data_IF_765153308694
#
_entry.id   IF_765153308694
#
_cell.length_a   1.000
_cell.length_b   1.000
_cell.length_c   1.000
_cell.angle_alpha   90.00
_cell.angle_beta   90.00
_cell.angle_gamma   90.00
#
_symmetry.space_group_name_H-M   'P 1'
#
loop_
_entity.id
_entity.type
_entity.pdbx_description
1 polymer ?
#
# COMPACT_ATOMS: atom_id res chain seq x y z
N UNK A 1 -29.02 -19.49 -7.04
CA UNK A 1 -28.22 -18.54 -8.12
C UNK A 1 -26.97 -18.70 -9.05
N UNK A 2 -26.95 -18.75 -10.49
CA UNK A 2 -25.21 -18.84 -10.72
C UNK A 2 -24.83 -17.67 -10.25
N UNK A 3 -23.50 -17.56 -10.12
CA UNK A 3 -22.40 -16.47 -9.64
C UNK A 3 -21.56 -16.17 -10.96
N UNK A 4 -22.00 -14.94 -11.14
CA UNK A 4 -21.66 -14.46 -12.90
C UNK A 4 -20.13 -14.15 -12.72
N UNK A 5 -18.89 -13.77 -13.49
CA UNK A 5 -17.74 -13.79 -14.03
C UNK A 5 -17.25 -12.27 -12.90
N UNK A 6 -18.35 -11.84 -12.70
CA UNK A 6 -17.88 -10.30 -12.80
C UNK A 6 -19.24 -9.56 -11.77
N UNK A 7 -18.71 -9.81 -10.24
CA UNK A 7 -19.68 -8.94 -9.83
C UNK A 7 -19.53 -7.58 -9.25
N UNK A 8 -20.58 -6.71 -9.34
CA UNK A 8 -20.66 -5.10 -9.56
C UNK A 8 -21.75 -5.02 -8.57
N UNK A 9 -21.41 -3.70 -7.36
CA UNK A 9 -22.58 -3.27 -7.16
C UNK A 9 -23.34 -2.20 -8.12
N UNK A 10 -24.24 -1.70 -7.52
CA UNK A 10 -24.65 -0.41 -8.10
C UNK A 10 -24.21 0.98 -7.43
N UNK A 11 -24.23 1.96 -7.96
CA UNK A 11 -23.78 3.07 -7.62
C UNK A 11 -24.51 3.46 -6.23
N UNK A 12 -25.85 3.03 -5.65
CA UNK A 12 -26.31 3.58 -4.52
C UNK A 12 -25.91 2.21 -3.71
N UNK A 13 -25.38 1.40 -3.78
CA UNK A 13 -25.28 -0.05 -3.00
C UNK A 13 -23.67 0.33 -2.52
N UNK A 14 -22.87 1.53 -3.17
CA UNK A 14 -21.16 2.37 -2.80
C UNK A 14 -21.11 2.55 -1.69
N UNK A 15 -20.51 2.13 -0.30
CA UNK A 15 -20.46 2.23 0.94
C UNK A 15 -20.07 4.20 0.65
N UNK A 16 -20.92 4.29 1.87
CA UNK A 16 -20.63 5.87 1.99
C UNK A 16 -19.69 6.56 3.28
N UNK A 17 -19.70 5.55 4.07
CA UNK A 17 -18.91 6.11 4.90
C UNK A 17 -17.27 4.71 4.64
N UNK A 18 -16.37 5.43 5.18
CA UNK A 18 -14.92 4.72 5.37
C UNK A 18 -15.41 4.15 6.95
N UNK A 19 -14.49 2.84 6.92
CA UNK A 19 -13.93 1.75 8.30
C UNK A 19 -12.87 2.02 8.87
N UNK A 20 -12.93 2.49 9.97
CA UNK A 20 -11.23 2.30 10.96
C UNK A 20 -11.71 1.35 11.79
N UNK A 21 -10.86 0.15 11.19
CA UNK A 21 -10.72 -0.82 12.48
C UNK A 21 -9.98 -0.89 13.56
N UNK A 22 -9.28 -0.05 13.84
CA UNK A 22 -9.10 0.60 15.45
C UNK A 22 -9.77 0.77 16.36
N UNK A 23 -11.36 0.93 15.52
CA UNK A 23 -12.12 1.15 16.53
C UNK A 23 -12.35 0.03 17.15
N UNK A 24 -12.07 -1.12 16.85
CA UNK A 24 -12.61 -2.73 17.15
C UNK A 24 -11.08 -3.50 17.93
N UNK A 25 -10.31 -2.59 17.28
CA UNK A 25 -9.23 -3.16 18.43
C UNK A 25 -8.88 -3.38 19.49
N UNK A 26 -8.49 -4.38 20.16
CA UNK A 26 -8.20 -4.58 21.72
C UNK A 26 -7.31 -3.85 22.03
N UNK A 27 -6.47 -4.07 21.67
CA UNK A 27 -4.88 -3.38 21.38
C UNK A 27 -4.80 -2.31 20.39
N UNK A 28 -4.63 -1.34 20.69
CA UNK A 28 -4.36 -0.45 19.65
C UNK A 28 -2.92 0.02 19.61
N UNK A 29 -2.82 0.16 18.46
CA UNK A 29 -1.35 0.59 17.78
C UNK A 29 -0.60 1.52 18.60
N UNK A 30 0.70 1.62 19.37
CA UNK A 30 1.03 2.45 19.70
C UNK A 30 0.87 4.09 19.59
N UNK A 31 0.87 5.20 19.72
CA UNK A 31 1.06 6.09 19.55
C UNK A 31 2.46 6.61 18.89
N UNK A 32 2.21 7.95 17.86
CA UNK A 32 3.53 8.25 17.19
C UNK A 32 3.98 8.97 18.32
N UNK A 33 5.56 8.69 18.09
CA UNK A 33 6.78 9.73 19.77
C UNK A 33 6.85 10.47 18.64
N UNK A 34 7.17 12.02 19.38
CA UNK A 34 8.11 12.70 18.80
C UNK A 34 9.82 12.27 18.76
N UNK A 35 10.59 12.42 18.11
CA UNK A 35 11.61 11.87 18.35
C UNK A 35 13.08 12.94 18.96
N UNK A 36 12.55 13.79 19.50
CA UNK A 36 13.25 14.31 20.57
C UNK A 36 12.84 14.53 21.87
N UNK A 37 11.70 14.15 22.03
CA UNK A 37 11.07 13.81 23.47
C UNK A 37 10.33 12.86 23.85
N UNK A 38 10.80 11.62 23.05
CA UNK A 38 9.23 10.33 23.23
C UNK A 38 8.26 10.37 23.65
N UNK A 39 7.60 12.09 23.68
CA UNK A 39 6.35 11.90 23.93
C UNK A 39 5.45 11.43 22.88
N UNK A 40 4.34 11.19 22.97
CA UNK A 40 3.41 11.05 22.36
C UNK A 40 2.66 12.49 21.22
N UNK A 41 2.93 12.24 19.85
CA UNK A 41 2.73 13.96 18.91
C UNK A 41 1.72 14.11 19.40
N UNK A 42 1.59 15.60 19.29
CA UNK A 42 0.66 16.68 19.26
C UNK A 42 -0.08 16.81 17.70
N UNK A 43 -1.71 16.89 17.43
CA UNK A 43 -2.70 17.72 16.75
C UNK A 43 -1.49 18.84 16.23
N UNK A 44 -1.04 20.01 16.90
CA UNK A 44 -0.27 20.84 16.15
C UNK A 44 0.75 20.49 15.91
N UNK A 45 1.87 19.33 16.63
CA UNK A 45 3.10 19.08 15.90
C UNK A 45 2.98 18.68 14.35
N UNK A 46 1.91 17.60 14.45
CA UNK A 46 1.49 16.59 12.95
C UNK A 46 0.29 17.90 11.93
N UNK A 47 -0.09 19.18 12.00
CA UNK A 47 -0.51 19.79 11.55
C UNK A 47 0.54 20.89 10.70
N UNK A 48 1.66 20.74 11.19
CA UNK A 48 2.88 21.32 10.08
C UNK A 48 2.89 20.78 9.28
N UNK A 49 2.96 19.34 8.84
CA UNK A 49 3.26 18.48 7.80
C UNK A 49 2.29 17.78 7.35
N UNK A 50 1.02 17.30 7.84
CA UNK A 50 -0.15 17.14 7.02
C UNK A 50 -1.61 17.85 7.26
N UNK A 51 -2.31 17.94 5.95
CA UNK A 51 -3.78 18.71 6.14
C UNK A 51 -4.28 18.29 7.47
N UNK A 52 -4.93 19.51 8.16
CA UNK A 52 -5.75 18.93 9.27
C UNK A 52 -6.70 17.93 9.44
N UNK A 53 -7.97 17.94 8.58
CA UNK A 53 -8.52 16.77 8.91
C UNK A 53 -7.81 15.10 8.56
N UNK A 54 -6.62 15.05 8.03
CA UNK A 54 -5.68 14.00 7.75
C UNK A 54 -5.28 13.64 9.32
N UNK A 55 -4.80 14.97 9.92
CA UNK A 55 -3.85 14.61 11.60
C UNK A 55 -5.29 14.24 12.19
N UNK A 56 -6.79 14.46 12.17
CA UNK A 56 -7.75 14.31 12.69
C UNK A 56 -8.27 12.48 12.85
N UNK A 57 -8.25 12.46 11.53
CA UNK A 57 -8.24 10.66 10.88
C UNK A 57 -6.97 9.98 11.18
N UNK A 58 -5.84 10.82 11.63
CA UNK A 58 -4.41 9.59 11.95
C UNK A 58 -4.90 9.32 13.63
N UNK A 59 -5.18 10.48 14.22
CA UNK A 59 -5.09 10.05 15.75
C UNK A 59 -6.51 9.86 16.29
N UNK A 60 -7.53 9.28 15.53
CA UNK A 60 -8.82 9.06 15.93
C UNK A 60 -8.71 7.35 16.08
N UNK A 61 -8.46 6.67 17.08
CA UNK A 61 -8.84 5.23 17.16
C UNK A 61 -9.64 5.00 17.87
N UNK A 62 -11.24 6.01 17.99
CA UNK A 62 -12.10 5.47 18.13
C UNK A 62 -13.39 5.26 18.03
N UNK A 63 -13.70 6.69 16.85
CA UNK A 63 -14.37 6.61 15.32
C UNK A 63 -14.38 5.38 14.52
N UNK A 64 -15.57 4.81 14.64
CA UNK A 64 -15.43 3.15 13.59
C UNK A 64 -15.68 3.77 12.61
N UNK A 65 -16.96 4.71 11.94
CA UNK A 65 -17.33 4.95 10.46
C UNK A 65 -17.09 6.55 10.65
N UNK A 66 -15.94 6.88 9.12
CA UNK A 66 -16.05 8.42 8.74
C UNK A 66 -16.49 8.34 7.88
N UNK A 67 -17.65 9.12 7.55
CA UNK A 67 -18.50 9.51 6.43
C UNK A 67 -17.49 10.57 5.54
N UNK A 68 -17.91 10.00 4.01
CA UNK A 68 -17.26 9.70 3.05
C UNK A 68 -18.05 11.45 2.45
N UNK A 69 -17.28 12.86 2.21
CA UNK A 69 -17.64 13.98 1.38
C UNK A 69 -18.41 13.02 0.35
N UNK A 70 -19.80 13.92 0.06
CA UNK A 70 -20.37 14.21 -1.84
C UNK A 70 -19.50 14.32 -2.58
N UNK A 71 -18.52 15.04 -2.18
CA UNK A 71 -17.33 15.61 -3.52
C UNK A 71 -16.28 13.93 -3.55
N UNK A 72 -15.95 13.77 -2.49
CA UNK A 72 -15.44 12.61 -2.91
C UNK A 72 -16.16 11.02 -3.68
N UNK A 73 -17.48 10.87 -2.75
CA UNK A 73 -18.28 10.21 -3.70
C UNK A 73 -18.41 10.15 -5.09
N UNK A 74 -18.46 11.63 -5.38
CA UNK A 74 -18.75 12.27 -6.56
C UNK A 74 -17.85 11.85 -7.51
N UNK A 75 -16.39 11.95 -7.48
CA UNK A 75 -14.95 11.34 -7.80
C UNK A 75 -15.46 9.87 -7.62
N UNK A 76 -15.81 9.20 -6.98
CA UNK A 76 -15.37 7.98 -6.85
C UNK A 76 -16.70 6.94 -7.92
N UNK A 77 -17.72 7.59 -8.01
CA UNK A 77 -18.44 7.11 -9.13
C UNK A 77 -18.16 7.19 -10.67
N UNK A 78 -16.78 8.19 -10.46
CA UNK A 78 -15.99 8.16 -11.91
C UNK A 78 -15.35 6.69 -12.68
N UNK A 79 -15.22 6.12 -11.52
CA UNK A 79 -13.86 4.54 -11.88
C UNK A 79 -14.72 3.92 -10.91
N UNK A 80 -15.37 3.81 -9.66
CA UNK A 80 -15.90 2.65 -8.97
C UNK A 80 -17.35 2.87 -9.00
N UNK A 81 -18.06 1.24 -8.83
CA UNK A 81 -17.54 0.99 -7.71
C UNK A 81 -16.50 -0.46 -8.96
N UNK A 82 -15.43 -1.09 -8.13
CA UNK A 82 -14.42 -1.99 -8.82
C UNK A 82 -15.05 -3.13 -8.77
N UNK A 83 -14.43 -4.01 -9.62
CA UNK A 83 -15.44 -5.48 -9.91
C UNK A 83 -14.55 -6.21 -8.96
N UNK A 84 -15.73 -7.17 -8.31
CA UNK A 84 -15.20 -8.58 -7.57
C UNK A 84 -15.44 -9.85 -8.96
N UNK A 85 -14.28 -10.16 -9.30
CA UNK A 85 -13.99 -11.01 -10.37
C UNK A 85 -13.41 -12.71 -9.65
N UNK A 86 -14.32 -13.52 -10.34
CA UNK A 86 -14.26 -14.90 -10.11
C UNK A 86 -12.94 -15.34 -11.01
N UNK A 87 -12.27 -15.76 -10.91
CA UNK A 87 -11.27 -16.24 -11.40
C UNK A 87 -11.37 -18.23 -11.64
N UNK A 88 -12.38 -18.37 -12.50
CA UNK A 88 -13.20 -19.34 -13.37
C UNK A 88 -11.75 -20.34 -14.14
N UNK A 89 -11.61 -19.36 -14.98
CA UNK A 89 -10.38 -20.07 -16.16
C UNK A 89 -8.89 -20.57 -14.61
N UNK A 90 -8.86 -19.93 -14.16
CA UNK A 90 -7.45 -20.10 -12.77
C UNK A 90 -8.15 -21.25 -12.27
N UNK A 91 -9.33 -21.17 -11.44
CA UNK A 91 -9.54 -22.63 -10.88
C UNK A 91 -9.72 -23.34 -11.81
N UNK A 92 -10.31 -23.86 -12.70
CA UNK A 92 -10.13 -24.89 -14.07
C UNK A 92 -8.42 -25.03 -14.24
N UNK A 93 -7.69 -24.24 -14.74
CA UNK A 93 -6.50 -24.37 -15.05
C UNK A 93 -5.70 -25.04 -13.99
N UNK A 94 -5.67 -24.92 -12.98
CA UNK A 94 -5.30 -25.62 -11.32
C UNK A 94 -5.59 -26.60 -11.16
N UNK A 95 -6.97 -27.00 -11.37
CA UNK A 95 -7.93 -27.85 -11.36
C UNK A 95 -8.33 -28.20 -9.84
N UNK A 96 -8.38 -27.41 -9.31
CA UNK A 96 -8.47 -26.90 -8.18
C UNK A 96 -10.10 -26.96 -7.49
N UNK A 97 -10.35 -27.46 -6.28
CA UNK A 97 -11.80 -27.14 -5.96
C UNK A 97 -12.08 -25.94 -5.10
N UNK A 98 -10.87 -25.03 -5.07
CA UNK A 98 -11.15 -23.60 -4.95
C UNK A 98 -11.99 -22.85 -5.34
N UNK A 99 -12.58 -22.13 -4.74
CA UNK A 99 -13.21 -20.59 -5.16
C UNK A 99 -12.34 -19.22 -5.24
N UNK A 100 -11.65 -19.02 -6.21
CA UNK A 100 -10.90 -17.85 -6.60
C UNK A 100 -11.84 -16.76 -6.51
N UNK A 101 -11.40 -15.38 -6.29
CA UNK A 101 -11.92 -14.26 -6.10
C UNK A 101 -10.54 -13.32 -6.34
N UNK A 102 -11.30 -12.14 -7.05
CA UNK A 102 -10.09 -10.99 -6.91
C UNK A 102 -10.64 -9.55 -7.04
N UNK A 103 -10.51 -8.76 -5.92
CA UNK A 103 -11.00 -7.44 -6.12
C UNK A 103 -10.03 -6.59 -6.84
N UNK A 104 -10.39 -6.30 -8.42
CA UNK A 104 -9.69 -5.65 -9.55
C UNK A 104 -9.54 -4.11 -9.31
N UNK A 105 -8.57 -3.84 -8.43
CA UNK A 105 -8.57 -2.20 -8.17
C UNK A 105 -7.62 -1.40 -8.91
N UNK A 106 -6.71 -2.52 -10.17
CA UNK A 106 -6.31 -1.94 -11.23
C UNK A 106 -6.77 -1.45 -12.68
N UNK A 107 -8.49 -1.83 -11.86
CA UNK A 107 -9.13 -1.53 -13.41
C UNK A 107 -9.40 0.03 -13.45
N UNK A 108 -8.83 1.06 -12.96
CA UNK A 108 -9.23 2.80 -13.09
C UNK A 108 -8.22 3.08 -13.46
N UNK A 109 -8.93 4.40 -14.14
CA UNK A 109 -7.68 5.72 -15.34
C UNK A 109 -6.33 5.72 -14.06
N UNK A 110 -5.99 5.68 -13.07
CA UNK A 110 -4.71 5.36 -12.75
C UNK A 110 -3.97 4.36 -12.54
N UNK A 111 -4.62 3.03 -12.73
CA UNK A 111 -4.14 1.68 -12.57
C UNK A 111 -3.93 1.03 -11.61
N UNK A 112 -4.28 1.91 -10.18
CA UNK A 112 -4.15 1.48 -9.30
C UNK A 112 -5.20 1.72 -7.94
N UNK A 113 -5.00 1.09 -6.64
CA UNK A 113 -6.07 1.48 -5.70
C UNK A 113 -5.64 2.34 -5.33
N UNK A 114 -4.19 3.10 -5.17
CA UNK A 114 -3.72 4.59 -4.60
C UNK A 114 -4.85 5.07 -5.07
N UNK A 115 -5.40 5.70 -6.11
CA UNK A 115 -6.42 6.72 -6.71
C UNK A 115 -7.13 6.94 -5.53
N UNK A 116 -8.16 5.62 -4.60
CA UNK A 116 -8.74 5.73 -3.53
C UNK A 116 -8.67 7.06 -2.35
N UNK A 117 -7.30 6.64 -1.71
CA UNK A 117 -6.90 7.96 -0.83
C UNK A 117 -6.12 9.08 -1.34
N UNK A 118 -5.18 8.87 -2.61
CA UNK A 118 -5.40 10.00 -3.38
C UNK A 118 -5.80 11.30 -3.49
N UNK A 119 -7.92 11.04 -4.08
CA UNK A 119 -8.92 12.03 -3.94
C UNK A 119 -8.92 12.38 -2.86
N UNK A 120 -8.73 11.15 -1.33
CA UNK A 120 -9.51 12.09 -0.21
C UNK A 120 -8.20 12.84 0.20
N UNK A 121 -7.16 12.66 0.26
CA UNK A 121 -6.34 13.66 0.99
C UNK A 121 -6.18 15.08 -0.45
N UNK A 122 -6.18 14.70 -1.87
CA UNK A 122 -5.91 16.33 -2.50
C UNK A 122 -7.47 16.68 -2.21
N UNK A 123 -8.82 16.19 -1.93
CA UNK A 123 -9.69 17.03 -1.33
C UNK A 123 -9.50 17.83 0.03
N UNK A 124 -8.90 16.67 0.78
CA UNK A 124 -8.64 17.77 2.51
C UNK A 124 -7.95 18.84 2.41
N UNK A 125 -6.59 19.03 0.84
CA UNK A 125 -6.25 19.65 1.53
C UNK A 125 -6.53 21.08 -0.04
N UNK A 126 -7.43 20.75 -0.83
CA UNK A 126 -7.80 21.99 -1.29
C UNK A 126 -9.23 22.74 -0.32
N UNK A 127 -9.54 21.32 0.73
CA UNK A 127 -10.77 22.63 1.78
C UNK A 127 -10.42 23.06 2.70
N UNK A 128 -8.59 22.43 2.71
CA UNK A 128 -8.03 23.48 3.55
C UNK A 128 -7.49 24.93 2.98
N UNK A 129 -7.37 25.15 1.68
CA UNK A 129 -7.47 26.16 1.12
C UNK A 129 -6.00 25.96 0.83
N UNK A 130 -5.23 24.45 0.72
CA UNK A 130 -3.55 25.05 0.37
C UNK A 130 -3.37 25.27 -1.11
N UNK A 131 -2.38 25.93 -1.05
CA UNK A 131 -1.65 26.11 -2.59
C UNK A 131 -1.50 24.69 -3.56
N UNK A 132 -0.63 23.66 -2.70
CA UNK A 132 -0.37 22.23 -2.79
C UNK A 132 0.17 21.47 -2.25
N UNK A 133 0.42 20.21 -2.77
CA UNK A 133 1.10 19.11 -1.75
C UNK A 133 2.25 18.65 -2.47
N UNK A 134 3.00 18.08 -1.46
CA UNK A 134 4.20 17.22 -1.80
C UNK A 134 4.43 15.86 -1.52
N UNK A 135 5.13 15.11 -2.37
CA UNK A 135 4.98 13.48 -2.22
C UNK A 135 5.77 12.63 -1.99
N UNK A 136 6.06 11.26 -1.60
CA UNK A 136 6.95 10.51 -2.43
C UNK A 136 6.40 9.42 -3.20
N UNK A 137 7.13 8.98 -4.25
CA UNK A 137 6.56 7.79 -4.79
C UNK A 137 7.57 6.83 -5.10
N UNK A 138 7.51 5.47 -5.29
CA UNK A 138 8.01 3.95 -5.28
C UNK A 138 8.41 4.06 -6.62
N UNK A 139 7.73 3.16 -7.03
CA UNK A 139 7.48 2.81 -8.76
C UNK A 139 6.27 3.47 -9.47
N UNK A 140 5.67 4.57 -9.06
CA UNK A 140 4.84 5.76 -9.55
C UNK A 140 3.64 5.63 -9.83
N UNK A 141 3.59 4.43 -9.13
CA UNK A 141 1.57 4.35 -9.02
C UNK A 141 0.78 5.38 -8.04
N UNK A 142 1.15 5.60 -6.87
CA UNK A 142 1.11 7.06 -6.11
C UNK A 142 1.22 8.36 -6.69
N UNK A 143 2.65 9.14 -7.15
CA UNK A 143 2.77 9.92 -7.61
C UNK A 143 2.13 9.88 -9.20
N UNK A 144 1.43 9.17 -9.29
CA UNK A 144 0.40 9.34 -11.12
C UNK A 144 -0.79 9.17 -9.98
N UNK A 145 -1.33 8.55 -9.31
CA UNK A 145 -3.05 8.64 -9.20
C UNK A 145 -3.21 10.30 -7.84
N UNK A 146 -2.10 11.04 -7.23
CA UNK A 146 -1.85 12.32 -6.77
C UNK A 146 -2.07 13.06 -7.96
N UNK A 147 -1.12 13.07 -8.53
CA UNK A 147 -1.08 13.89 -10.12
C UNK A 147 -2.47 14.18 -10.92
N UNK A 148 -2.99 12.88 -10.73
CA UNK A 148 -4.42 13.05 -11.59
C UNK A 148 -5.35 13.75 -10.49
N UNK A 149 -5.63 13.09 -9.10
CA UNK A 149 -6.11 13.73 -7.84
C UNK A 149 -5.94 15.66 -7.68
N UNK A 150 -4.57 16.05 -7.68
CA UNK A 150 -4.42 17.50 -7.77
C UNK A 150 -4.49 18.19 -8.85
N UNK A 151 -4.47 17.53 -10.19
CA UNK A 151 -5.15 18.40 -11.54
C UNK A 151 -6.90 18.09 -11.28
N UNK A 152 -7.46 17.44 -10.90
CA UNK A 152 -8.75 17.81 -10.45
C UNK A 152 -9.15 18.96 -9.43
N UNK A 153 -8.67 18.86 -8.34
CA UNK A 153 -8.97 19.94 -7.80
C UNK A 153 -8.16 21.06 -7.87
N UNK A 154 -6.85 21.27 -8.92
CA UNK A 154 -6.39 22.49 -9.04
C UNK A 154 -5.26 22.80 -7.93
N UNK A 155 -4.62 21.57 -7.54
CA UNK A 155 -3.70 21.94 -6.55
C UNK A 155 -1.91 21.44 -7.27
N UNK A 156 -1.24 22.35 -7.12
CA UNK A 156 0.13 21.97 -7.24
C UNK A 156 0.61 20.66 -6.48
N UNK A 157 1.43 19.62 -7.38
CA UNK A 157 1.83 18.24 -6.92
C UNK A 157 3.65 18.20 -7.55
N UNK A 158 4.37 18.51 -6.10
CA UNK A 158 5.98 18.10 -5.86
C UNK A 158 5.86 16.24 -5.83
N UNK A 159 6.68 15.76 -7.06
CA UNK A 159 6.68 14.11 -6.60
C UNK A 159 8.32 14.02 -6.64
N UNK A 160 8.53 13.58 -5.09
CA UNK A 160 9.94 12.81 -5.53
C UNK A 160 10.12 11.44 -5.47
N UNK A 161 10.23 10.68 -6.46
CA UNK A 161 10.43 9.65 -7.21
C UNK A 161 11.58 8.77 -6.95
N UNK A 162 11.65 7.39 -6.23
CA UNK A 162 12.66 6.54 -6.22
C UNK A 162 13.35 6.58 -7.64
N UNK A 163 14.74 7.18 -7.01
CA UNK A 163 15.66 7.36 -8.71
C UNK A 163 15.62 5.89 -9.35
N UNK A 164 15.97 4.51 -8.77
CA UNK A 164 15.80 3.85 -9.43
C UNK A 164 14.41 3.33 -10.83
N UNK A 165 13.26 3.75 -9.50
CA UNK A 165 12.01 3.83 -10.79
C UNK A 165 12.16 4.49 -11.44
N UNK A 166 12.44 5.91 -11.25
CA UNK A 166 12.72 6.97 -12.30
C UNK A 166 13.31 7.03 -13.31
N UNK A 167 14.15 6.35 -13.56
CA UNK A 167 14.95 5.24 -14.34
C UNK A 167 14.16 4.52 -15.64
N UNK A 168 13.57 3.16 -14.41
CA UNK A 168 13.11 1.97 -15.07
C UNK A 168 11.90 2.25 -15.64
N UNK A 169 10.92 3.17 -15.33
CA UNK A 169 9.74 3.70 -15.54
C UNK A 169 9.46 4.77 -15.99
N UNK A 170 10.26 5.43 -17.27
CA UNK A 170 9.92 6.81 -17.92
C UNK A 170 8.39 6.96 -17.83
N UNK A 171 7.49 5.63 -18.97
CA UNK A 171 6.21 6.52 -18.65
C UNK A 171 5.48 6.98 -17.55
N UNK A 172 5.70 5.95 -16.74
CA UNK A 172 4.77 6.90 -15.32
C UNK A 172 5.73 8.29 -14.42
N UNK A 173 6.74 8.57 -15.40
CA UNK A 173 7.04 9.95 -15.02
C UNK A 173 6.39 11.09 -15.57
N UNK A 174 6.18 10.69 -17.50
CA UNK A 174 5.67 11.01 -18.33
C UNK A 174 4.04 11.43 -17.91
N UNK A 175 3.25 10.09 -17.91
CA UNK A 175 1.93 10.61 -17.23
C UNK A 175 1.71 11.60 -15.83
N UNK A 176 2.42 11.83 -15.07
CA UNK A 176 2.16 12.76 -13.99
C UNK A 176 2.46 13.55 -14.48
N UNK A 177 3.83 13.90 -15.09
CA UNK A 177 3.81 15.44 -16.19
C UNK A 177 2.88 15.77 -17.03
N UNK A 178 1.63 14.94 -17.33
CA UNK A 178 0.91 15.11 -18.23
C UNK A 178 -0.22 15.71 -17.36
N UNK A 179 -0.41 14.68 -15.89
CA UNK A 179 -1.44 15.21 -15.24
C UNK A 179 -0.93 16.94 -14.36
N UNK A 180 0.25 17.88 -15.05
CA UNK A 180 1.27 18.68 -14.45
C UNK A 180 1.70 18.81 -13.37
N UNK A 181 2.12 17.73 -12.92
CA UNK A 181 2.99 17.40 -11.56
C UNK A 181 4.44 17.54 -12.03
N UNK A 182 5.21 17.79 -11.12
CA UNK A 182 6.61 18.38 -10.77
C UNK A 182 7.30 17.02 -10.54
N UNK A 183 8.08 16.06 -10.98
CA UNK A 183 8.66 14.91 -10.65
C UNK A 183 10.61 15.20 -10.78
N UNK A 184 11.04 14.54 -9.39
CA UNK A 184 12.16 14.51 -9.32
C UNK A 184 12.98 13.38 -8.98
N UNK A 185 14.08 12.46 -9.08
CA UNK A 185 14.27 11.61 -9.06
C UNK A 185 15.05 11.69 -7.46
N UNK A 186 15.16 10.65 -6.52
CA UNK A 186 15.28 10.90 -5.00
C UNK A 186 16.13 9.83 -4.39
N UNK A 187 17.12 10.01 -3.91
CA UNK A 187 17.63 11.56 -3.15
C UNK A 187 17.87 11.96 -4.60
N UNK A 188 17.93 13.62 -4.51
CA UNK A 188 18.47 14.86 -4.92
C UNK A 188 18.96 15.60 -4.25
N UNK A 189 19.52 16.48 -5.13
CA UNK A 189 20.58 18.08 -4.65
C UNK A 189 19.42 19.44 -4.19
N UNK A 190 17.93 18.92 -4.66
CA UNK A 190 17.16 19.96 -4.33
C UNK A 190 17.04 20.57 -2.79
N UNK A 191 16.85 19.39 -2.17
CA UNK A 191 16.88 19.19 -0.47
C UNK A 191 18.11 18.92 0.32
N UNK A 192 17.96 19.88 1.37
CA UNK A 192 19.28 19.41 2.20
C UNK A 192 19.35 18.05 2.50
N UNK A 193 17.66 17.11 3.50
CA UNK A 193 17.99 16.43 3.42
C UNK A 193 18.56 15.27 2.26
N UNK A 194 18.30 15.74 1.48
CA UNK A 194 18.73 14.65 -0.17
C UNK A 194 19.70 14.62 -0.27
N UNK A 195 20.77 15.88 -0.25
CA UNK A 195 22.22 16.15 -0.33
C UNK A 195 22.76 15.35 1.21
N UNK A 196 22.15 15.33 2.56
CA UNK A 196 23.05 14.27 3.47
C UNK A 196 23.00 13.14 3.35
N UNK A 197 21.95 12.49 2.36
CA UNK A 197 21.62 10.74 2.48
C UNK A 197 22.83 11.10 1.08
N UNK A 198 22.84 11.75 0.16
CA UNK A 198 23.60 11.34 -1.28
C UNK A 198 24.96 11.26 -0.35
N UNK A 199 25.72 11.90 0.55
CA UNK A 199 26.82 12.16 1.37
C UNK A 199 27.22 10.39 2.19
N UNK A 200 25.61 10.36 3.18
CA UNK A 200 25.70 9.13 3.55
C UNK A 200 25.68 7.78 2.69
N UNK A 201 25.41 7.56 1.85
CA UNK A 201 25.11 6.58 0.99
C UNK A 201 25.54 6.64 -0.73
N UNK A 202 26.33 7.21 -0.87
CA UNK A 202 27.43 7.34 -2.53
C UNK A 202 26.38 6.64 -3.09
N UNK A 203 26.18 6.58 -4.53
CA UNK A 203 25.71 5.65 -5.76
C UNK A 203 24.34 4.99 -4.96
N UNK A 204 23.52 5.39 -4.03
CA UNK A 204 22.61 4.70 -4.16
C UNK A 204 21.38 4.87 -4.73
N UNK A 205 20.64 3.79 -5.18
CA UNK A 205 19.54 3.51 -6.30
C UNK A 205 18.15 4.42 -5.22
N UNK A 206 18.36 4.62 -4.18
CA UNK A 206 17.53 5.61 -3.66
C UNK A 206 16.18 4.66 -2.73
N UNK A 207 14.82 4.84 -1.90
CA UNK A 207 14.64 4.14 -1.36
C UNK A 207 13.00 5.13 -1.22
N UNK A 208 12.28 4.30 -1.12
CA UNK A 208 10.87 5.43 0.01
C UNK A 208 10.79 6.42 0.91
N UNK A 209 11.88 5.55 2.34
CA UNK A 209 12.41 6.17 3.07
C UNK A 209 13.31 7.69 2.49
N UNK A 210 13.94 7.54 1.50
CA UNK A 210 14.64 8.84 1.14
C UNK A 210 13.77 9.84 0.48
N UNK A 211 12.64 9.26 -0.46
CA UNK A 211 12.07 10.36 -0.94
C UNK A 211 11.16 11.09 -0.36
N UNK A 212 10.27 10.19 1.08
CA UNK A 212 9.70 10.85 1.69
C UNK A 212 10.23 12.05 3.07
N UNK A 213 11.76 11.54 3.28
CA UNK A 213 12.17 12.37 3.94
C UNK A 213 12.40 14.31 2.99
N UNK A 214 12.87 14.03 1.25
CA UNK A 214 12.70 15.01 0.50
C UNK A 214 11.28 16.06 0.50
N UNK A 215 10.37 14.81 0.12
CA UNK A 215 8.83 15.11 0.00
C UNK A 215 8.72 15.56 1.47
N UNK A 216 9.19 15.51 2.72
CA UNK A 216 8.58 15.95 4.02
C UNK A 216 9.29 17.47 4.54
N UNK A 217 10.60 17.60 4.34
CA UNK A 217 11.64 18.85 3.97
C UNK A 217 10.63 20.00 3.34
N UNK A 218 10.28 19.59 2.00
CA UNK A 218 10.10 20.74 1.15
C UNK A 218 8.69 21.23 1.67
N UNK A 219 7.82 19.91 2.25
CA UNK A 219 6.12 20.87 2.38
C UNK A 219 6.60 21.49 3.91
N UNK A 220 7.36 21.38 4.78
CA UNK A 220 7.53 21.84 5.62
C UNK A 220 8.06 23.26 5.38
N UNK A 221 9.36 23.39 4.26
CA UNK A 221 10.09 24.76 4.20
C UNK A 221 9.12 25.48 2.93
N UNK A 222 7.98 25.33 2.11
CA UNK A 222 6.99 25.82 1.54
C UNK A 222 5.56 26.45 1.73
N UNK A 223 5.81 27.72 1.67
CA UNK A 223 4.13 28.05 2.22
C UNK A 223 3.19 27.53 1.54
N UNK A 224 2.21 27.13 2.32
CA UNK A 224 1.05 27.03 1.66
C UNK A 224 1.05 25.67 1.11
N UNK A 225 1.83 24.81 1.77
CA UNK A 225 2.11 22.82 1.25
C UNK A 225 2.37 22.18 2.51
N UNK A 226 1.46 21.19 1.84
CA UNK A 226 1.46 20.45 3.03
C UNK A 226 2.26 18.49 2.47
N UNK A 227 2.87 17.80 2.95
CA UNK A 227 2.79 16.45 2.78
C UNK A 227 1.96 15.60 2.61
N UNK A 228 1.61 14.35 2.04
CA UNK A 228 0.52 13.44 1.69
C UNK A 228 0.84 12.16 1.06
N UNK A 229 0.88 11.39 1.76
CA UNK A 229 1.33 9.86 1.24
C UNK A 229 0.69 9.07 0.80
N UNK A 230 1.04 8.06 0.45
CA UNK A 230 0.38 6.92 -0.46
C UNK A 230 0.38 5.17 0.25
N UNK A 231 0.82 5.50 1.55
CA UNK A 231 0.82 3.78 2.43
C UNK A 231 1.15 4.91 3.92
N UNK A 232 0.97 3.39 4.87
CA UNK A 232 1.52 3.41 5.84
C UNK A 232 0.57 3.69 7.43
N UNK A 233 0.22 5.07 7.12
CA UNK A 233 -0.90 6.31 8.35
C UNK A 233 -2.01 5.10 7.96
N UNK A 234 -2.41 5.73 9.35
CA UNK A 234 -3.81 5.48 9.84
C UNK A 234 -4.86 6.03 8.71
N UNK A 235 -4.84 6.98 8.63
CA UNK A 235 -5.82 7.82 7.37
C UNK A 235 -5.48 7.55 6.06
N UNK A 236 -4.55 6.49 5.96
CA UNK A 236 -4.42 6.20 4.34
C UNK A 236 -4.89 4.52 4.60
N UNK A 237 -4.88 3.53 5.34
CA UNK A 237 -5.75 2.57 5.43
C UNK A 237 -7.40 3.22 5.45
N UNK A 238 -7.43 4.06 6.21
CA UNK A 238 -9.45 4.28 6.74
C UNK A 238 -9.50 4.75 5.26
N UNK A 239 -9.12 5.05 4.02
CA UNK A 239 -9.49 5.80 2.88
C UNK A 239 -9.58 4.62 1.91
N UNK A 240 -8.46 3.55 2.07
CA UNK A 240 -8.30 1.89 1.37
C UNK A 240 -9.66 1.39 1.95
N UNK A 241 -10.39 1.61 2.96
CA UNK A 241 -11.12 0.80 3.45
C UNK A 241 -12.29 0.50 2.26
N UNK A 242 -12.26 1.38 1.71
CA UNK A 242 -13.57 1.52 0.39
C UNK A 242 -13.50 0.07 -0.37
N UNK A 243 -12.06 -0.14 -0.27
CA UNK A 243 -11.76 -1.89 -0.73
C UNK A 243 -12.64 -2.97 -0.40
N UNK A 244 -12.35 -3.03 1.14
CA UNK A 244 -12.98 -3.86 1.48
C UNK A 244 -14.43 -4.34 1.84
N UNK A 245 -14.76 -2.87 1.93
CA UNK A 245 -16.20 -2.51 2.34
C UNK A 245 -16.95 -3.08 0.85
N UNK A 246 -16.53 -2.84 -0.30
CA UNK A 246 -17.20 -3.14 -1.35
C UNK A 246 -16.67 -4.75 -1.65
N UNK A 247 -15.45 -5.23 -1.49
CA UNK A 247 -15.47 -6.66 -1.62
C UNK A 247 -16.62 -7.37 -0.38
N UNK A 248 -16.51 -6.88 0.66
CA UNK A 248 -17.89 -7.68 1.22
C UNK A 248 -19.20 -7.21 0.90
N UNK A 249 -19.60 -6.26 0.33
CA UNK A 249 -20.93 -5.98 0.02
C UNK A 249 -21.07 -7.01 -1.15
N UNK A 250 -20.30 -6.86 -2.44
CA UNK A 250 -20.75 -7.87 -3.39
C UNK A 250 -20.63 -9.57 -3.03
N UNK A 251 -19.64 -9.84 -2.07
CA UNK A 251 -19.79 -11.09 -1.66
C UNK A 251 -20.72 -11.04 -1.05
N UNK A 252 -21.42 -10.53 -0.06
CA UNK A 252 -22.80 -10.90 0.75
C UNK A 252 -24.32 -10.49 -0.24
N UNK A 253 -23.89 -9.90 -1.25
CA UNK A 253 -24.83 -10.14 -2.45
C UNK A 253 -24.77 -11.50 -3.01
N UNK A 254 -24.29 -12.67 -3.05
CA UNK A 254 -24.13 -13.60 -3.38
C UNK A 254 -24.14 -15.08 -2.25
N UNK A 255 -23.89 -14.35 -0.67
CA UNK A 255 -24.07 -15.45 0.34
C UNK A 255 -22.89 -15.58 0.56
N UNK A 256 -21.23 -15.12 -0.44
CA UNK A 256 -20.35 -15.95 0.16
C UNK A 256 -19.55 -15.94 0.75
N UNK A 257 -19.16 -16.32 1.82
CA UNK A 257 -18.00 -16.48 2.80
C UNK A 257 -16.67 -16.31 2.30
N UNK A 258 -15.47 -15.57 2.71
CA UNK A 258 -14.47 -16.00 2.60
C UNK A 258 -13.44 -16.84 3.44
N UNK A 259 -13.09 -18.07 3.30
CA UNK A 259 -12.22 -18.51 4.15
C UNK A 259 -11.16 -18.20 4.10
N UNK A 260 -10.45 -17.63 2.85
CA UNK A 260 -8.80 -16.83 3.01
C UNK A 260 -8.94 -15.64 2.80
N UNK A 261 -8.49 -14.55 2.77
CA UNK A 261 -8.03 -13.05 2.22
C UNK A 261 -6.55 -13.30 1.83
N UNK A 262 -5.90 -12.35 0.58
CA UNK A 262 -4.59 -12.29 0.60
C UNK A 262 -4.60 -11.21 0.43
N UNK A 263 -3.54 -10.27 0.73
CA UNK A 263 -2.92 -8.89 0.10
C UNK A 263 -1.66 -8.93 -0.03
N UNK A 264 -1.18 -8.20 -1.08
CA UNK A 264 0.43 -7.50 -0.93
C UNK A 264 0.91 -6.87 0.47
N UNK A 265 2.00 -6.95 0.24
CA UNK A 265 2.48 -6.01 1.81
C UNK A 265 3.46 -5.49 1.37
N UNK A 266 3.10 -3.62 1.21
CA UNK A 266 4.54 -2.73 1.15
C UNK A 266 4.66 -2.59 2.28
N UNK A 267 3.96 -0.82 2.41
CA UNK A 267 3.67 -0.09 3.54
C UNK A 267 2.15 -0.30 4.35
N UNK A 268 1.68 -1.15 3.71
CA UNK A 268 0.33 -1.80 4.20
C UNK A 268 -0.72 -1.42 3.69
N UNK A 269 -0.92 -0.24 2.84
CA UNK A 269 -2.24 0.73 2.31
C UNK A 269 -3.69 -0.33 2.05
N UNK A 270 -2.96 -1.27 0.83
CA UNK A 270 -3.74 -1.94 0.03
C UNK A 270 -4.32 -3.31 0.92
N UNK A 271 -3.53 -3.87 1.83
CA UNK A 271 -4.02 -4.53 2.46
C UNK A 271 -4.75 -4.22 3.62
N UNK A 272 -4.29 -3.82 4.37
CA UNK A 272 -5.58 -2.68 5.43
C UNK A 272 -6.56 -2.43 5.17
N UNK A 273 -6.66 -1.83 3.71
CA UNK A 273 -8.07 -1.44 3.06
C UNK A 273 -8.86 -2.71 2.56
N UNK A 274 -8.47 -3.94 1.96
CA UNK A 274 -9.15 -4.83 1.27
C UNK A 274 -9.98 -5.80 2.80
N UNK A 275 -8.64 -5.70 3.91
CA UNK A 275 -9.08 -6.59 4.98
C UNK A 275 -10.21 -6.11 6.06
N UNK A 276 -10.06 -4.32 6.04
CA UNK A 276 -10.35 -3.82 7.14
C UNK A 276 -12.21 -4.62 7.60
N UNK A 277 -13.20 -4.58 6.99
CA UNK A 277 -14.18 -5.11 7.34
C UNK A 277 -14.65 -6.79 7.98
N UNK A 278 -13.48 -7.51 7.44
CA UNK A 278 -13.24 -8.92 7.64
C UNK A 278 -12.74 -8.97 8.76
N UNK A 279 -11.50 -8.24 9.02
CA UNK A 279 -10.79 -8.09 10.11
C UNK A 279 -11.92 -7.33 11.50
N UNK A 280 -12.40 -6.49 11.30
CA UNK A 280 -13.54 -5.91 12.37
C UNK A 280 -14.11 -7.57 12.69
N UNK A 281 -15.11 -7.92 12.12
CA UNK A 281 -15.96 -9.16 12.24
C UNK A 281 -14.93 -10.17 12.75
N UNK A 282 -13.59 -10.53 12.38
CA UNK A 282 -12.75 -11.64 13.05
C UNK A 282 -12.33 -10.54 14.50
N UNK A 283 -12.40 -9.62 14.81
CA UNK A 283 -11.43 -9.20 16.14
C UNK A 283 -12.88 -9.09 17.25
N UNK A 284 -13.99 -9.26 16.52
CA UNK A 284 -15.56 -9.26 17.60
C UNK A 284 -16.05 -10.86 17.06
N UNK A 285 -15.47 -11.61 16.96
CA UNK A 285 -15.34 -13.42 16.72
C UNK A 285 -16.42 -13.56 16.31
N UNK A 286 -17.08 -12.99 15.12
CA UNK A 286 -18.07 -13.16 14.32
C UNK A 286 -17.02 -13.87 12.91
N UNK A 287 -16.01 -14.09 12.69
CA UNK A 287 -15.50 -14.94 11.71
C UNK A 287 -14.20 -15.31 12.04
N UNK A 288 -13.72 -16.76 11.61
CA UNK A 288 -12.36 -16.98 11.44
C UNK A 288 -11.76 -16.93 10.17
N UNK A 289 -12.10 -15.98 9.22
CA UNK A 289 -11.28 -15.79 8.20
C UNK A 289 -9.62 -15.69 8.38
N UNK A 290 -8.91 -16.33 7.41
CA UNK A 290 -7.20 -16.42 7.61
C UNK A 290 -7.25 -15.22 6.80
N UNK A 291 -6.06 -14.68 7.07
CA UNK A 291 -5.79 -13.36 6.41
C UNK A 291 -4.33 -13.62 6.58
N UNK A 292 -3.42 -13.51 4.99
CA UNK A 292 -2.28 -13.23 4.53
C UNK A 292 -2.10 -12.00 4.09
N UNK A 293 -0.60 -11.97 4.92
CA UNK A 293 -0.03 -10.62 4.04
C UNK A 293 1.04 -10.95 3.28
N UNK A 294 1.15 -10.72 2.16
CA UNK A 294 2.56 -11.32 1.05
C UNK A 294 3.66 -10.59 0.83
N UNK A 295 5.27 -10.45 1.05
CA UNK A 295 5.85 -9.54 1.25
C UNK A 295 6.98 -9.99 0.13
N UNK A 296 7.78 -8.65 -0.99
CA UNK A 296 8.80 -9.52 -1.45
C UNK A 296 10.13 -9.91 -0.47
N UNK A 297 10.78 -11.17 -0.70
CA UNK A 297 11.46 -11.38 0.33
C UNK A 297 13.06 -10.61 0.29
N UNK A 298 13.08 -9.70 -0.49
CA UNK A 298 14.07 -8.48 -0.70
C UNK A 298 13.52 -7.69 0.27
N UNK A 299 12.65 -7.46 0.69
CA UNK A 299 12.13 -6.28 1.82
C UNK A 299 11.32 -6.79 2.63
N UNK A 300 11.84 -7.63 3.79
CA UNK A 300 10.59 -8.57 4.61
C UNK A 300 10.21 -7.67 5.94
N UNK A 301 9.39 -7.13 6.03
CA UNK A 301 9.82 -6.19 7.25
C UNK A 301 8.57 -6.99 8.08
N UNK A 302 7.51 -7.74 7.98
CA UNK A 302 6.96 -8.97 8.77
C UNK A 302 7.71 -10.29 8.90
N UNK A 303 8.42 -10.41 8.20
CA UNK A 303 8.89 -12.05 8.09
C UNK A 303 10.05 -12.06 8.96
N UNK A 304 10.82 -11.16 8.86
CA UNK A 304 12.28 -10.59 8.75
C UNK A 304 12.62 -9.40 10.04
N UNK A 305 11.94 -8.54 9.96
CA UNK A 305 11.64 -7.26 10.69
C UNK A 305 11.75 -7.69 12.25
N UNK A 306 12.34 -6.28 13.03
CA UNK A 306 11.85 -6.22 14.54
C UNK A 306 10.83 -5.31 14.47
N UNK A 307 9.71 -5.51 15.52
CA UNK A 307 8.81 -5.12 16.05
C UNK A 307 8.92 -3.60 16.82
N UNK A 308 9.53 -2.14 16.81
CA UNK A 308 9.95 -1.66 17.61
C UNK A 308 9.46 -0.18 17.16
N UNK A 309 9.68 0.64 17.53
CA UNK A 309 9.93 2.19 17.61
C UNK A 309 10.73 2.83 16.25
N UNK A 310 10.60 3.02 15.27
CA UNK A 310 11.59 3.55 14.01
C UNK A 310 10.76 4.65 13.24
N UNK A 311 11.82 5.69 12.88
CA UNK A 311 11.68 6.48 11.54
C UNK A 311 10.93 5.66 10.62
N UNK A 312 9.98 6.50 10.08
CA UNK A 312 8.67 6.31 9.12
C UNK A 312 9.92 6.74 7.81
N UNK A 313 11.17 7.42 8.01
CA UNK A 313 12.17 7.89 6.56
C UNK A 313 13.74 7.86 6.90
N UNK A 314 13.88 7.70 5.87
CA UNK A 314 15.65 8.06 5.95
C UNK A 314 16.19 8.86 6.31
N UNK A 315 15.76 9.69 6.05
CA UNK A 315 16.25 11.19 6.77
C UNK A 315 16.21 11.50 8.25
N UNK A 316 15.31 10.85 8.59
CA UNK A 316 14.99 11.17 10.11
C UNK A 316 14.12 12.61 10.56
N UNK A 317 13.06 12.98 9.57
CA UNK A 317 12.42 14.21 9.47
C UNK A 317 11.26 13.64 9.95
N UNK A 318 10.89 12.09 10.18
CA UNK A 318 9.18 11.85 10.94
C UNK A 318 9.23 11.62 12.12
N UNK A 319 7.61 11.35 12.38
CA UNK A 319 7.89 11.04 14.15
C UNK A 319 8.24 9.66 13.72
N UNK A 320 8.57 8.79 15.15
CA UNK A 320 8.65 7.57 15.46
C UNK A 320 7.48 6.80 15.43
N UNK A 321 7.50 5.64 14.95
CA UNK A 321 5.93 4.73 14.72
C UNK A 321 6.31 3.59 14.83
N UNK A 322 5.76 3.09 15.97
CA UNK A 322 5.99 1.20 16.28
C UNK A 322 4.98 0.33 15.22
N UNK A 323 6.25 -0.26 15.12
CA UNK A 323 5.85 -1.12 13.61
C UNK A 323 7.02 -1.88 13.44
N UNK A 324 6.60 -3.23 12.73
CA UNK A 324 7.49 -3.64 11.87
C UNK A 324 8.31 -3.24 11.27
N UNK A 325 9.80 -3.26 11.40
CA UNK A 325 10.85 -2.71 10.69
C UNK A 325 12.10 -3.75 10.37
N UNK A 326 12.94 -3.13 9.38
CA UNK A 326 13.94 -3.48 8.85
C UNK A 326 15.10 -2.51 9.37
N UNK A 327 14.45 -1.12 9.63
CA UNK A 327 15.47 0.28 10.01
C UNK A 327 15.70 1.21 8.85
N UNK A 328 15.32 2.11 9.68
CA UNK A 328 14.89 3.41 8.67
C UNK A 328 15.96 3.43 7.54
N UNK A 329 17.43 3.12 8.13
CA UNK A 329 18.66 3.23 7.04
C UNK A 329 18.75 1.72 6.19
N UNK A 330 17.93 1.02 6.23
CA UNK A 330 17.76 -0.02 5.05
C UNK A 330 17.20 0.47 4.13
N UNK A 331 17.91 -0.21 2.79
CA UNK A 331 17.94 0.83 1.81
C UNK A 331 17.85 -0.74 0.62
N UNK A 332 16.32 -1.06 0.54
CA UNK A 332 16.25 -2.48 0.02
C UNK A 332 16.90 -2.65 -1.51
N UNK A 333 16.93 -3.84 -2.27
CA UNK A 333 17.56 -4.00 -3.16
C UNK A 333 16.70 -3.62 -4.26
N UNK A 334 16.95 -2.81 -5.40
CA UNK A 334 16.91 -2.48 -7.32
C UNK A 334 15.28 -3.86 -7.16
N UNK A 335 14.62 -4.00 -6.42
CA UNK A 335 13.20 -5.55 -7.36
C UNK A 335 12.50 -4.55 -8.21
N UNK A 336 11.51 -5.31 -8.64
CA UNK A 336 10.77 -4.64 -9.68
C UNK A 336 9.13 -4.31 -8.89
N UNK A 337 9.22 -4.57 -7.83
CA UNK A 337 7.83 -4.11 -7.14
C UNK A 337 7.86 -3.47 -6.42
N UNK A 338 8.23 -2.22 -7.14
CA UNK A 338 8.83 -1.02 -6.49
C UNK A 338 7.70 -0.16 -5.38
N UNK A 339 6.42 -0.63 -5.64
CA UNK A 339 5.65 0.14 -4.44
C UNK A 339 5.94 -0.59 -2.96
N UNK A 340 6.63 -1.89 -2.98
CA UNK A 340 6.55 -3.10 -1.64
C UNK A 340 7.94 -2.77 -1.15
N UNK A 341 8.53 -1.49 -1.62
CA UNK A 341 10.26 -1.44 -1.32
C UNK A 341 10.30 -0.12 -0.08
N UNK A 342 9.78 -0.64 0.89
CA UNK A 342 9.83 0.10 2.03
C UNK A 342 10.06 -0.60 3.27
N UNK A 343 10.71 0.24 4.43
CA UNK A 343 11.48 -0.62 5.35
C UNK A 343 10.90 -1.07 6.51
N UNK A 344 9.36 -0.17 6.96
CA UNK A 344 8.58 -0.39 7.56
C UNK A 344 7.01 -0.88 7.16
N UNK A 345 6.55 -1.09 7.84
CA UNK A 345 5.10 -1.15 7.65
C UNK A 345 3.88 -0.59 8.85
N UNK A 346 2.64 -0.30 8.33
CA UNK A 346 1.18 -0.06 9.10
C UNK A 346 1.76 -0.23 10.25
N UNK A 347 1.70 0.87 11.40
CA UNK A 347 1.28 0.83 12.91
C UNK A 347 0.02 -0.61 13.38
N UNK A 348 -0.80 0.00 12.70
CA UNK A 348 -2.31 -0.63 12.65
C UNK A 348 -2.07 -2.18 12.11
N UNK A 349 -1.79 -2.35 11.05
CA UNK A 349 -1.14 -4.26 10.36
C UNK A 349 -0.03 -4.55 11.26
N UNK A 350 1.15 -3.75 11.90
CA UNK A 350 2.11 -4.59 12.79
C UNK A 350 1.28 -5.01 14.10
N UNK A 351 0.41 -4.14 14.58
CA UNK A 351 -0.35 -4.48 15.89
C UNK A 351 -0.85 -5.62 15.65
N UNK A 352 -2.07 -5.77 14.94
CA UNK A 352 -2.64 -7.04 14.16
C UNK A 352 -2.23 -8.44 13.78
N UNK A 353 -0.90 -7.72 13.36
CA UNK A 353 -0.14 -9.56 13.09
C UNK A 353 0.72 -9.57 14.46
N UNK A 354 1.18 -8.72 15.16
CA UNK A 354 1.58 -8.91 16.65
C UNK A 354 1.29 -9.89 17.30
N UNK A 355 -0.66 -9.61 17.72
CA UNK A 355 -1.32 -9.98 18.25
C UNK A 355 -2.01 -11.49 17.93
N UNK A 356 -1.49 -11.51 16.41
CA UNK A 356 -1.87 -13.51 15.82
C UNK A 356 -2.97 -13.35 14.82
N UNK A 357 -3.18 -12.06 14.74
CA UNK A 357 -4.46 -12.06 13.97
C UNK A 357 -4.80 -12.37 12.42
N UNK A 358 -3.69 -11.99 11.73
CA UNK A 358 -3.05 -12.55 10.55
C UNK A 358 -1.25 -13.36 10.43
N UNK A 359 -1.53 -13.59 9.51
CA UNK A 359 -0.36 -14.23 8.63
C UNK A 359 0.69 -13.66 7.70
N UNK A 360 1.81 -14.05 7.86
CA UNK A 360 2.90 -12.66 6.77
C UNK A 360 4.16 -14.07 6.54
N UNK A 361 4.05 -14.27 5.01
CA UNK A 361 4.73 -14.93 3.81
C UNK A 361 5.84 -13.95 3.21
N UNK A 362 6.99 -14.15 2.62
CA UNK A 362 7.65 -13.66 2.16
C UNK A 362 7.79 -14.57 0.77
N UNK A 363 7.81 -13.80 -1.14
CA UNK A 363 8.03 -14.20 -1.85
C UNK A 363 9.25 -13.90 -2.65
N UNK A 364 10.21 -14.73 -3.29
CA UNK A 364 11.50 -14.29 -4.34
C UNK A 364 10.52 -13.41 -5.59
N UNK A 365 11.63 -12.63 -6.06
CA UNK A 365 10.34 -11.76 -7.47
C UNK A 365 10.44 -12.96 -8.23
N UNK A 366 11.36 -13.91 -8.91
CA UNK A 366 11.24 -14.41 -9.87
C UNK A 366 10.15 -15.46 -10.17
N UNK A 367 9.67 -16.04 -8.66
CA UNK A 367 8.25 -16.76 -8.52
C UNK A 367 7.19 -15.55 -8.61
N UNK A 368 7.39 -14.38 -8.28
CA UNK A 368 6.05 -13.77 -8.57
C UNK A 368 6.06 -13.49 -9.85
N UNK A 369 7.01 -13.22 -10.72
CA UNK A 369 6.94 -13.44 -12.17
C UNK A 369 6.18 -14.14 -13.00
N UNK A 370 6.71 -15.55 -12.89
CA UNK A 370 6.27 -17.29 -13.20
C UNK A 370 4.77 -16.80 -12.67
N UNK A 371 4.19 -16.53 -11.62
CA UNK A 371 2.91 -16.67 -10.92
C UNK A 371 2.00 -15.39 -11.71
N UNK A 372 2.15 -14.06 -11.95
CA UNK A 372 1.98 -13.20 -12.68
C UNK A 372 2.09 -13.34 -14.36
N UNK A 373 3.13 -14.36 -15.39
CA UNK A 373 2.73 -14.49 -16.22
C UNK A 373 1.66 -15.97 -16.23
N UNK A 374 1.73 -16.68 -15.73
CA UNK A 374 0.94 -17.86 -15.22
C UNK A 374 -0.85 -17.10 -15.34
N UNK A 375 -1.22 -16.03 -14.71
CA UNK A 375 -2.57 -15.36 -14.53
C UNK A 375 -2.74 -14.54 -15.49
N UNK A 376 -1.72 -13.85 -16.33
CA UNK A 376 -1.65 -13.10 -17.46
C UNK A 376 -2.54 -14.11 -18.92
N UNK A 377 -2.03 -15.36 -18.64
CA UNK A 377 -2.31 -16.40 -19.59
C UNK A 377 -3.67 -17.23 -19.16
N UNK A 378 -3.97 -16.96 -18.16
CA UNK A 378 -5.31 -17.79 -17.43
C UNK A 378 -6.60 -16.76 -17.59
N UNK A 379 -6.21 -15.50 -17.12
CA UNK A 379 -7.39 -15.08 -16.71
C UNK A 379 -7.28 -13.44 -17.57
N UNK A 380 -5.79 -13.53 -18.81
CA UNK A 380 -6.21 -12.39 -19.62
C UNK A 380 -5.63 -10.99 -19.11
N UNK A 381 -5.13 -10.90 -17.59
CA UNK A 381 -5.17 -9.80 -17.06
C UNK A 381 -3.33 -9.49 -16.75
N UNK A 382 -3.06 -8.61 -17.39
CA UNK A 382 -1.47 -8.13 -16.92
C UNK A 382 -1.24 -7.03 -15.47
N UNK A 383 -1.24 -7.90 -14.20
CA UNK A 383 -0.79 -7.66 -13.33
C UNK A 383 -0.05 -6.89 -13.25
N UNK A 384 0.38 -5.73 -12.10
CA UNK A 384 1.35 -5.18 -11.80
C UNK A 384 2.20 -6.51 -10.57
N UNK A 385 3.62 -5.91 -10.34
CA UNK A 385 4.48 -6.99 -9.49
C UNK A 385 4.22 -6.92 -8.23
N UNK A 386 3.49 -6.15 -7.55
CA UNK A 386 3.03 -5.27 -6.33
C UNK A 386 1.99 -6.74 -6.70
N UNK A 387 1.08 -7.02 -7.24
CA UNK A 387 -0.55 -7.73 -7.09
C UNK A 387 0.34 -9.24 -7.36
N UNK A 388 1.04 -9.38 -8.01
CA UNK A 388 1.64 -10.77 -8.87
C UNK A 388 1.83 -11.67 -7.37
N UNK A 389 2.28 -10.57 -6.02
CA UNK A 389 2.73 -11.28 -4.85
C UNK A 389 1.51 -12.19 -4.12
N UNK A 390 0.34 -11.41 -4.17
CA UNK A 390 -1.06 -11.63 -4.09
C UNK A 390 -1.53 -12.84 -4.53
N UNK A 391 -1.26 -12.91 -5.87
CA UNK A 391 -1.67 -14.15 -7.41
C UNK A 391 -0.65 -15.32 -6.95
N UNK A 392 0.62 -15.25 -6.08
CA UNK A 392 0.95 -16.18 -6.43
C UNK A 392 0.79 -16.81 -4.78
N UNK A 393 0.36 -16.06 -3.76
CA UNK A 393 -0.35 -16.84 -2.44
C UNK A 393 -1.33 -17.22 -3.01
N UNK A 394 -2.59 -16.84 -3.89
CA UNK A 394 -3.65 -17.52 -4.27
C UNK A 394 -3.10 -18.68 -4.74
N UNK A 395 -2.50 -18.50 -6.03
CA UNK A 395 -2.45 -19.74 -6.56
C UNK A 395 -1.62 -21.15 -5.64
N UNK A 396 -0.89 -21.16 -4.70
CA UNK A 396 -0.18 -22.06 -3.69
C UNK A 396 -1.48 -22.38 -2.67
N UNK A 397 -1.90 -21.30 -2.40
CA UNK A 397 -3.48 -21.70 -1.24
C UNK A 397 -4.11 -22.65 -1.92
N UNK A 398 -4.63 -22.31 -3.75
CA UNK A 398 -5.38 -23.26 -4.67
C UNK A 398 -4.75 -24.74 -4.49
N UNK A 399 -3.55 -24.94 -4.59
CA UNK A 399 -2.80 -25.86 -4.74
C UNK A 399 -3.09 -26.55 -3.36
N UNK A 400 -2.79 -26.13 -2.44
CA UNK A 400 -3.23 -26.85 -0.92
C UNK A 400 -4.63 -27.78 -0.85
N UNK A 401 -5.45 -26.99 -1.38
CA UNK A 401 -7.04 -27.34 -1.36
C UNK A 401 -7.35 -28.32 -2.54
N UNK A 402 -6.67 -28.52 -3.72
CA UNK A 402 -6.01 -29.62 -4.70
C UNK A 402 -5.67 -30.57 -3.82
N UNK A 403 -4.62 -30.74 -3.13
CA UNK A 403 -4.01 -31.59 -2.37
C UNK A 403 -4.85 -32.36 -1.38
N UNK A 404 -5.10 -31.43 -0.57
CA UNK A 404 -6.48 -31.75 0.61
C UNK A 404 -7.81 -32.26 0.11
N UNK A 405 -8.18 -32.27 -1.35
CA UNK A 405 -9.40 -32.04 -1.47
C UNK A 405 -10.65 -30.74 -0.98
N UNK A 406 -10.14 -30.25 0.07
CA UNK A 406 -11.03 -29.09 0.95
C UNK A 406 -11.47 -28.03 -0.69
N UNK A 407 -12.70 -27.34 -0.74
CA UNK A 407 -13.56 -26.48 -0.95
C UNK A 407 -13.20 -25.24 -0.18
N UNK A 408 -12.26 -24.33 -0.07
CA UNK A 408 -11.82 -22.94 0.24
C UNK A 408 -12.32 -21.98 -0.83
N UNK A 409 -12.56 -20.88 -0.16
CA UNK A 409 -13.11 -19.17 -1.01
C UNK A 409 -11.56 -18.08 -0.65
N UNK A 410 -11.45 -18.42 -1.83
CA UNK A 410 -9.95 -17.61 -1.34
C UNK A 410 -10.29 -16.00 -2.27
N UNK A 411 -10.28 -14.96 -1.53
CA UNK A 411 -10.27 -13.30 -2.15
C UNK A 411 -8.60 -13.03 -2.00
N UNK A 412 -8.14 -12.51 -3.28
CA UNK A 412 -7.44 -11.63 -3.26
C UNK A 412 -7.17 -10.61 -3.77
N UNK A 413 -6.36 -9.03 -3.47
CA UNK A 413 -6.49 -8.24 -4.03
C UNK A 413 -5.31 -7.83 -5.28
N UNK A 414 -6.18 -7.61 -6.37
CA UNK A 414 -4.95 -7.40 -7.84
C UNK A 414 -5.43 -5.88 -7.63
N UNK A 415 -4.32 -5.50 -7.25
CA UNK A 415 -4.01 -3.98 -6.52
C UNK A 415 -3.84 -3.34 -7.50
N UNK A 416 -3.11 -3.18 -9.04
CA UNK A 416 -2.37 -2.78 -10.09
C UNK A 416 -2.52 -3.24 -11.48
N UNK A 417 -2.35 -2.34 -12.20
CA UNK A 417 -2.03 -2.82 -13.77
C UNK A 417 -0.15 -2.87 -14.06
N UNK A 418 -0.22 -3.87 -14.77
CA UNK A 418 1.60 -4.27 -15.40
C UNK A 418 2.11 -3.68 -16.67
N UNK A 419 0.78 -2.73 -17.24
CA UNK A 419 1.41 -2.25 -18.45
C UNK A 419 1.93 -1.12 -18.12
N UNK A 420 2.46 -0.56 -17.04
CA UNK A 420 3.87 0.40 -16.85
C UNK A 420 5.05 -0.41 -16.78
N UNK A 421 4.97 -2.10 -16.33
CA UNK A 421 6.05 -2.79 -15.62
C UNK A 421 6.69 -3.22 -16.85
N UNK A 422 6.37 -3.10 -18.27
CA UNK A 422 7.23 -4.14 -19.05
C UNK A 422 8.78 -4.28 -19.02
N UNK A 423 9.56 -3.21 -18.74
CA UNK A 423 11.05 -3.50 -18.42
C UNK A 423 10.95 -4.17 -17.30
N UNK A 424 10.12 -4.69 -16.50
CA UNK A 424 10.29 -5.53 -15.73
C UNK A 424 10.02 -7.20 -16.41
N UNK A 425 9.20 -7.27 -16.76
CA UNK A 425 8.75 -8.21 -18.19
C UNK A 425 10.22 -8.55 -18.65
N UNK A 426 10.41 -8.00 -19.40
CA UNK A 426 11.76 -8.23 -20.48
C UNK A 426 13.09 -8.89 -19.67
N UNK A 427 13.18 -7.91 -18.78
CA UNK A 427 14.16 -8.61 -17.90
C UNK A 427 13.77 -10.27 -17.42
N UNK A 428 12.76 -10.32 -17.09
CA UNK A 428 12.29 -11.76 -17.07
C UNK A 428 12.45 -12.25 -17.81
N UNK A 429 12.06 -12.67 -19.01
CA UNK A 429 11.69 -13.20 -20.35
C UNK A 429 13.41 -13.53 -20.56
N UNK A 430 14.15 -12.70 -20.53
CA UNK A 430 15.85 -12.42 -20.39
C UNK A 430 16.56 -13.48 -19.55
N UNK A 431 16.04 -13.98 -18.79
CA UNK A 431 16.70 -14.29 -17.63
C UNK A 431 17.44 -13.08 -16.92
N UNK A 432 17.42 -12.28 -16.73
CA UNK A 432 18.40 -11.10 -16.41
C UNK A 432 17.84 -10.68 -14.58
N UNK A 433 16.78 -11.54 -14.52
CA UNK A 433 16.09 -11.22 -13.15
C UNK A 433 16.48 -11.83 -11.98
N UNK A 434 17.31 -11.49 -10.81
CA UNK A 434 18.14 -11.87 -9.50
C UNK A 434 16.64 -11.61 -8.23
N UNK A 435 17.05 -12.89 -7.63
CA UNK A 435 16.17 -12.77 -6.43
C UNK A 435 18.03 -12.25 -5.49
N UNK A 436 17.35 -11.02 -4.60
CA UNK A 436 18.13 -10.57 -3.71
C UNK A 436 17.95 -10.13 -2.74
N UNK A 437 17.66 -11.37 -1.92
CA UNK A 437 17.12 -11.61 -0.07
C UNK A 437 18.05 -10.93 0.61
N UNK A 438 18.29 -9.89 1.28
CA UNK A 438 19.05 -9.52 2.42
C UNK A 438 19.10 -10.56 3.41
N UNK A 439 20.72 -10.41 3.94
CA UNK A 439 21.71 -11.40 4.44
C UNK A 439 21.20 -11.71 6.36
N UNK A 440 21.24 -11.72 7.06
CA UNK A 440 20.69 -12.16 8.44
C UNK A 440 22.01 -11.00 9.10
N UNK A 441 22.77 -10.99 8.87
CA UNK A 441 23.96 -10.00 9.34
C UNK A 441 23.67 -8.59 9.10
N UNK A 442 22.88 -8.33 7.77
CA UNK A 442 22.71 -7.13 6.93
C UNK A 442 21.23 -6.90 8.07
N UNK A 443 20.71 -7.47 8.20
CA UNK A 443 19.21 -7.16 9.10
C UNK A 443 19.70 -6.80 10.09
N UNK A 444 20.50 -7.41 11.00
CA UNK A 444 21.12 -7.51 12.61
C UNK A 444 21.96 -6.34 12.59
N UNK A 445 22.53 -5.37 11.29
CA UNK A 445 23.15 -4.45 11.69
C UNK A 445 22.17 -3.45 11.40
N UNK A 446 21.19 -3.43 11.01
CA UNK A 446 20.10 -2.20 11.09
C UNK A 446 18.97 -2.39 12.10
N UNK A 447 19.13 -3.40 12.70
CA UNK A 447 18.16 -3.79 14.11
C UNK A 447 19.15 -3.34 15.25
N UNK A 448 20.15 -3.41 14.67
CA UNK A 448 21.15 -2.39 16.07
C UNK A 448 21.15 -0.62 16.08
N UNK A 449 20.58 -0.11 14.89
CA UNK A 449 20.38 1.07 14.65
C UNK A 449 19.25 1.53 15.18
N UNK A 450 18.10 0.87 15.21
CA UNK A 450 16.62 1.49 15.50
C UNK A 450 16.66 2.46 17.06
N UNK A 451 16.03 3.46 17.21
CA UNK A 451 16.01 4.46 18.36
C UNK A 451 15.90 3.37 19.50
N UNK A 452 15.97 3.62 20.55
CA UNK A 452 16.22 3.45 21.92
C UNK A 452 14.60 4.26 22.57
N UNK A 453 13.47 3.97 22.66
CA UNK A 453 12.80 4.44 23.40
C UNK A 453 12.39 3.51 24.45
N UNK A 454 12.52 4.25 25.56
CA UNK A 454 12.08 3.58 27.17
C UNK A 454 10.77 3.77 27.15
#
# INVERSE_FOLDING_TARGET
MEIPYKIYLEENEMPKYWYNVRADMKNKPAPLLNPGTHKPVTYEELSHVFCNELVKQELDDTTAYFEIPEEIRSFYRMYRPAPLVRAYCLEEKLGTPAKIYYKFEGNNTSGSHKLNSAIAQAYYAKEQGLKGVTTETGAGQWGTALSMACAYFGLDCKVYMVKVSYEQKPFRREVMRTYGATVTPSPSMETEVGRRILERHPGTTGSLGCAISEAVEKATTTEGYRYVLGSVLNQVLLHQSIIGLETKAALDKYNIKPDIIIGCAGGGSNLGGLISPFMGEKLKGESDVRIIAIEPASCPSFTRGTFAYDFCDTGMMTPLAKMYTLGSDFIPSPSHAGGLRYHGMSSTLSQLYHDGYMEAASVNQTDVFKAAEYFARTEGILPAPESSHAIYAAIEEAKKCKESGEEKTIVFGLTGTGYFDMVAYEKFHDGKMDDSVPTDEELKKYAAMLPKVE
#
